data_IF_894132993758
#
_entry.id   IF_894132993758
#
_cell.length_a   1.000
_cell.length_b   1.000
_cell.length_c   1.000
_cell.angle_alpha   90.00
_cell.angle_beta   90.00
_cell.angle_gamma   90.00
#
_symmetry.space_group_name_H-M   'P 1'
#
loop_
_entity.id
_entity.type
_entity.pdbx_description
1 polymer ?
#
# COMPACT_ATOMS: atom_id res chain seq x y z
N UNK A 1 -76.74 42.28 -32.04
CA UNK A 1 -75.69 42.48 -31.00
C UNK A 1 -74.92 40.91 -30.53
N UNK A 2 -73.99 40.46 -31.01
CA UNK A 2 -73.25 38.77 -30.18
C UNK A 2 -72.02 39.45 -29.78
N UNK A 3 -72.31 39.10 -28.22
CA UNK A 3 -70.98 39.02 -27.08
C UNK A 3 -70.48 37.82 -27.65
N UNK A 4 -69.20 37.82 -28.06
CA UNK A 4 -68.14 36.79 -27.94
C UNK A 4 -67.36 36.54 -26.62
N UNK A 5 -67.58 35.39 -26.09
CA UNK A 5 -66.66 35.13 -25.05
C UNK A 5 -65.07 34.33 -25.24
N UNK A 6 -64.14 35.02 -25.00
CA UNK A 6 -62.91 34.41 -25.64
C UNK A 6 -62.61 33.25 -23.90
N UNK A 7 -62.66 32.44 -24.54
CA UNK A 7 -62.02 31.01 -22.80
C UNK A 7 -60.44 31.38 -22.73
N UNK A 8 -59.94 32.03 -22.05
CA UNK A 8 -58.42 31.60 -22.10
C UNK A 8 -58.29 30.27 -21.27
N UNK A 9 -57.65 29.46 -22.26
CA UNK A 9 -57.14 28.27 -21.89
C UNK A 9 -55.82 28.47 -21.69
N UNK A 10 -55.18 28.67 -20.02
CA UNK A 10 -53.61 28.62 -19.36
C UNK A 10 -53.46 26.92 -19.32
N UNK A 11 -52.63 26.82 -20.41
CA UNK A 11 -51.51 25.56 -21.00
C UNK A 11 -50.47 25.81 -19.58
N UNK A 12 -50.53 25.11 -18.69
CA UNK A 12 -49.45 25.26 -17.79
C UNK A 12 -48.25 23.66 -18.26
N UNK A 13 -47.55 24.17 -18.81
CA UNK A 13 -46.44 23.00 -19.61
C UNK A 13 -45.40 22.98 -18.22
N UNK A 14 -45.42 21.94 -17.49
CA UNK A 14 -44.65 21.54 -16.37
C UNK A 14 -43.35 20.94 -17.18
N UNK A 15 -42.32 21.87 -17.41
CA UNK A 15 -41.15 21.12 -17.42
C UNK A 15 -40.43 20.17 -16.81
N UNK A 16 -40.64 19.17 -16.77
CA UNK A 16 -40.15 17.97 -16.05
C UNK A 16 -38.57 18.37 -16.82
N UNK A 17 -37.79 18.99 -15.84
CA UNK A 17 -36.45 18.95 -15.63
C UNK A 17 -36.28 18.03 -14.62
N UNK A 18 -35.15 16.72 -15.48
CA UNK A 18 -34.83 15.50 -15.18
C UNK A 18 -33.24 16.58 -14.13
N UNK A 19 -34.04 16.42 -12.71
CA UNK A 19 -33.12 16.95 -11.76
C UNK A 19 -32.07 15.32 -11.82
N UNK A 20 -31.30 15.87 -12.52
CA UNK A 20 -29.84 15.29 -12.84
C UNK A 20 -29.13 15.39 -11.49
N UNK A 21 -29.16 14.83 -10.60
CA UNK A 21 -28.96 14.64 -9.13
C UNK A 21 -27.09 14.82 -9.54
N UNK A 22 -26.25 16.44 -9.52
CA UNK A 22 -24.81 16.71 -9.39
C UNK A 22 -24.57 15.73 -8.32
N UNK A 23 -23.86 14.94 -8.77
CA UNK A 23 -22.51 14.11 -7.21
C UNK A 23 -21.66 15.46 -7.37
N UNK A 24 -21.63 15.80 -5.99
CA UNK A 24 -20.55 16.70 -5.55
C UNK A 24 -19.71 16.28 -5.94
N UNK A 25 -18.78 16.56 -6.91
CA UNK A 25 -17.79 16.19 -7.05
C UNK A 25 -16.23 15.70 -5.89
N UNK A 26 -15.97 14.96 -5.43
CA UNK A 26 -15.11 14.64 -4.03
C UNK A 26 -14.14 15.32 -4.48
N UNK A 27 -13.65 17.32 -3.05
CA UNK A 27 -12.49 17.63 -2.78
C UNK A 27 -12.25 17.25 -1.29
N UNK A 28 -10.73 17.04 -1.99
CA UNK A 28 -9.97 16.36 -0.59
C UNK A 28 -10.18 17.86 0.05
N UNK A 29 -9.70 17.44 1.97
CA UNK A 29 -9.72 18.61 2.76
C UNK A 29 -8.29 18.75 2.70
N UNK A 30 -7.88 20.38 3.44
CA UNK A 30 -6.72 20.61 3.29
C UNK A 30 -6.33 19.95 4.81
N UNK A 31 -6.21 19.25 5.37
CA UNK A 31 -5.98 18.08 6.05
C UNK A 31 -5.82 17.12 5.74
N UNK A 32 -6.42 16.24 4.20
CA UNK A 32 -6.38 15.60 3.90
C UNK A 32 -5.20 15.57 2.31
N UNK A 33 -4.90 16.55 1.98
CA UNK A 33 -3.88 16.81 1.09
C UNK A 33 -3.01 17.44 1.79
N UNK A 34 -2.67 17.44 3.21
CA UNK A 34 -1.71 17.49 4.13
C UNK A 34 -0.87 16.27 4.06
N UNK A 35 -2.09 15.37 4.51
CA UNK A 35 -1.99 13.61 4.77
C UNK A 35 -1.16 13.05 3.11
N UNK A 36 -1.48 13.44 2.25
CA UNK A 36 -0.63 12.97 0.76
C UNK A 36 0.25 13.44 0.71
N UNK A 37 0.60 14.24 1.06
CA UNK A 37 2.37 15.40 0.66
C UNK A 37 3.07 14.43 1.90
N UNK A 38 2.78 14.45 3.29
CA UNK A 38 3.28 13.15 3.95
C UNK A 38 3.39 11.93 3.58
N UNK A 39 2.74 11.29 3.02
CA UNK A 39 2.72 9.91 3.10
C UNK A 39 3.59 10.11 1.34
N UNK A 40 3.52 10.63 0.70
CA UNK A 40 4.51 10.94 -0.80
C UNK A 40 5.67 11.04 -0.35
N UNK A 41 6.22 11.51 0.60
CA UNK A 41 7.56 11.45 1.02
C UNK A 41 8.11 10.43 1.97
N UNK A 42 7.18 9.12 2.52
CA UNK A 42 7.79 7.67 3.17
C UNK A 42 8.67 7.40 2.50
N UNK A 43 8.33 7.55 1.33
CA UNK A 43 9.24 6.15 0.24
C UNK A 43 9.26 4.54 0.79
N UNK A 44 9.47 4.30 1.92
CA UNK A 44 9.29 2.87 2.65
C UNK A 44 8.16 2.37 4.00
N UNK A 45 7.52 1.61 3.42
CA UNK A 45 6.69 0.94 4.42
C UNK A 45 6.77 -0.59 4.63
N UNK A 46 5.93 -1.03 5.98
CA UNK A 46 6.34 -2.27 5.69
C UNK A 46 4.88 -3.04 5.73
N UNK A 47 4.64 -3.91 5.01
CA UNK A 47 3.02 -4.70 5.21
C UNK A 47 3.41 -5.63 5.63
N UNK A 48 2.12 -5.80 6.69
CA UNK A 48 2.33 -7.07 7.34
C UNK A 48 0.95 -8.02 7.02
N UNK A 49 0.88 -9.01 6.38
CA UNK A 49 0.00 -10.37 6.09
C UNK A 49 -0.41 -11.10 7.40
N UNK A 50 -0.91 -10.80 7.96
CA UNK A 50 -1.35 -11.83 9.56
C UNK A 50 -2.63 -11.89 10.20
N UNK A 51 -2.68 -13.34 10.29
CA UNK A 51 -4.24 -13.99 10.31
C UNK A 51 -3.87 -15.34 10.85
N UNK A 52 -5.25 -15.78 10.78
CA UNK A 52 -5.16 -17.29 11.46
C UNK A 52 -5.11 -18.11 10.48
N UNK A 53 -4.87 -17.73 8.81
CA UNK A 53 -4.24 -18.53 8.01
C UNK A 53 -3.04 -18.82 8.04
N UNK A 54 -1.88 -18.02 8.98
CA UNK A 54 -0.98 -18.16 9.16
C UNK A 54 -0.49 -19.62 10.13
N UNK A 55 -1.54 -20.34 10.54
CA UNK A 55 -1.23 -21.68 11.31
C UNK A 55 -1.34 -22.90 10.21
N UNK A 56 -1.80 -22.55 9.19
CA UNK A 56 -1.71 -23.49 8.24
C UNK A 56 -0.37 -23.75 7.25
N UNK A 57 0.37 -22.49 7.44
CA UNK A 57 1.53 -22.40 7.21
C UNK A 57 1.87 -22.05 5.46
N UNK A 58 0.37 -21.92 4.92
CA UNK A 58 0.07 -22.31 3.62
C UNK A 58 -0.41 -21.20 2.51
N UNK A 59 0.24 -19.76 3.24
CA UNK A 59 0.07 -18.34 2.84
C UNK A 59 -1.61 -17.94 3.02
N UNK A 60 -2.03 -16.73 2.46
CA UNK A 60 -3.32 -16.03 2.90
C UNK A 60 -4.37 -16.62 2.23
N UNK A 61 -4.23 -17.29 0.84
CA UNK A 61 -5.33 -18.16 0.04
C UNK A 61 -5.33 -19.49 0.56
N UNK A 62 -5.00 -19.83 1.69
CA UNK A 62 -5.16 -21.67 1.25
C UNK A 62 -6.52 -21.80 1.54
N UNK A 63 -7.80 -20.99 2.42
CA UNK A 63 -9.02 -21.32 2.53
C UNK A 63 -9.86 -21.61 0.78
N UNK A 64 -8.85 -20.64 -0.11
CA UNK A 64 -9.77 -20.60 -1.34
C UNK A 64 -9.37 -21.80 -1.97
N UNK A 65 -8.37 -22.66 -1.43
CA UNK A 65 -7.30 -23.88 -2.15
C UNK A 65 -9.00 -25.38 -1.90
N UNK A 66 -9.80 -24.92 -1.52
CA UNK A 66 -11.19 -26.17 -1.67
C UNK A 66 -11.13 -26.14 -0.10
N UNK A 67 -10.26 -25.77 1.35
CA UNK A 67 -11.16 -26.22 2.60
C UNK A 67 -12.17 -25.60 2.81
N UNK A 68 -13.08 -26.52 3.72
CA UNK A 68 -14.56 -26.29 3.71
C UNK A 68 -14.04 -24.74 4.67
N UNK A 69 -15.22 -24.13 5.15
CA UNK A 69 -15.31 -22.90 6.03
C UNK A 69 -15.53 -23.49 7.47
N UNK A 70 -16.28 -24.32 7.61
CA UNK A 70 -16.10 -24.69 8.79
C UNK A 70 -15.25 -25.28 9.41
N UNK A 71 -14.55 -26.11 8.53
CA UNK A 71 -12.69 -26.63 9.17
C UNK A 71 -12.07 -25.64 9.15
N UNK A 72 -11.91 -24.95 8.57
CA UNK A 72 -10.71 -23.88 8.34
C UNK A 72 -11.43 -22.73 9.66
N UNK A 73 -12.51 -22.45 10.03
CA UNK A 73 -12.69 -21.86 11.13
C UNK A 73 -12.44 -22.37 12.47
N UNK A 74 -12.64 -23.29 12.39
CA UNK A 74 -11.74 -24.02 14.14
C UNK A 74 -10.66 -23.91 14.19
N UNK A 75 -9.34 -23.44 13.32
CA UNK A 75 -8.23 -22.68 13.46
C UNK A 75 -8.10 -21.46 14.56
N UNK A 76 -8.82 -20.79 14.10
CA UNK A 76 -9.31 -19.67 15.24
C UNK A 76 -8.95 -20.51 16.97
N UNK A 77 -9.57 -21.24 17.23
CA UNK A 77 -9.89 -22.03 18.31
C UNK A 77 -8.12 -22.58 18.65
N UNK A 78 -7.18 -22.85 17.92
CA UNK A 78 -5.83 -23.30 18.14
C UNK A 78 -5.04 -21.76 17.67
N UNK A 79 -5.49 -20.52 17.22
CA UNK A 79 -4.10 -19.32 16.80
C UNK A 79 -4.03 -18.38 18.45
N UNK A 80 -2.72 -19.15 19.09
CA UNK A 80 -2.32 -18.38 20.10
C UNK A 80 -1.06 -18.45 20.29
N UNK A 81 -1.00 -16.67 19.44
CA UNK A 81 0.62 -16.34 19.05
C UNK A 81 1.09 -15.37 20.49
N UNK A 82 1.71 -16.63 20.95
CA UNK A 82 2.58 -16.07 22.64
C UNK A 82 3.76 -15.45 22.27
N UNK A 83 3.85 -15.45 21.19
CA UNK A 83 5.36 -14.60 20.69
C UNK A 83 5.27 -13.18 20.36
N UNK A 84 3.96 -12.52 20.20
CA UNK A 84 3.67 -11.59 19.84
C UNK A 84 3.78 -10.79 20.83
N UNK A 85 5.29 -9.59 20.15
CA UNK A 85 5.15 -8.41 21.08
C UNK A 85 5.29 -7.41 19.70
N UNK A 86 4.44 -6.45 20.29
CA UNK A 86 4.16 -5.31 19.42
C UNK A 86 5.23 -4.50 19.47
N UNK A 87 6.25 -3.84 20.20
CA UNK A 87 6.68 -2.92 20.50
C UNK A 87 8.28 -3.77 19.69
N UNK A 88 8.69 -4.77 19.92
CA UNK A 88 9.55 -5.52 19.19
C UNK A 88 9.79 -5.38 17.74
N UNK A 89 8.11 -5.40 16.97
CA UNK A 89 8.06 -5.50 15.98
C UNK A 89 8.03 -4.07 15.28
N UNK A 90 7.80 -3.41 16.15
CA UNK A 90 7.34 -1.38 15.98
C UNK A 90 8.81 -0.72 15.76
N UNK A 91 9.51 -1.41 16.59
CA UNK A 91 11.12 -1.27 16.73
C UNK A 91 12.20 -1.78 15.84
N UNK A 92 11.76 -2.82 15.21
CA UNK A 92 12.53 -3.57 13.91
C UNK A 92 11.70 -2.56 12.51
N UNK A 93 10.90 -2.76 12.70
CA UNK A 93 10.30 -1.88 11.15
C UNK A 93 10.95 -0.38 11.36
N UNK A 94 11.17 0.09 12.70
CA UNK A 94 11.73 1.72 12.62
C UNK A 94 12.69 1.57 12.35
N UNK A 95 13.50 0.78 12.91
CA UNK A 95 15.10 0.21 12.59
C UNK A 95 15.67 0.12 11.57
N UNK A 96 14.64 -0.54 10.49
CA UNK A 96 14.60 -1.11 8.92
C UNK A 96 14.62 0.56 8.31
N UNK A 97 13.93 1.99 8.66
CA UNK A 97 13.99 3.07 7.90
C UNK A 97 12.84 2.90 7.71
N UNK A 98 11.94 1.88 8.03
CA UNK A 98 9.77 1.97 7.39
C UNK A 98 9.67 3.70 8.54
N UNK A 99 8.75 4.30 7.65
CA UNK A 99 8.09 5.26 7.76
C UNK A 99 6.65 5.05 8.50
N UNK A 100 5.38 4.14 7.74
CA UNK A 100 4.54 3.31 8.38
C UNK A 100 4.49 1.99 7.73
N UNK A 101 3.91 1.67 8.54
CA UNK A 101 2.97 -0.57 8.26
C UNK A 101 1.58 0.25 7.98
N UNK A 102 1.50 -1.44 7.01
CA UNK A 102 0.09 -1.34 6.46
C UNK A 102 0.39 -2.81 7.68
N UNK A 103 -1.35 -3.55 8.25
CA UNK A 103 -1.58 -4.08 8.76
C UNK A 103 -2.98 -5.14 8.33
N UNK A 104 -2.81 -6.19 7.58
CA UNK A 104 -4.37 -6.95 7.82
C UNK A 104 -4.88 -6.90 9.06
N UNK A 105 -5.62 -5.93 9.30
CA UNK A 105 -7.18 -5.95 9.76
C UNK A 105 -7.87 -7.03 9.51
N UNK A 106 -8.41 -7.08 8.24
CA UNK A 106 -9.20 -8.47 7.92
C UNK A 106 -8.91 -8.41 6.74
N UNK A 107 -8.68 -9.85 6.62
CA UNK A 107 -8.37 -10.63 4.95
C UNK A 107 -9.43 -11.16 4.30
N UNK A 108 -9.47 -11.84 3.08
CA UNK A 108 -10.81 -12.13 2.30
C UNK A 108 -11.18 -13.68 3.37
N UNK A 109 -10.67 -14.17 4.07
CA UNK A 109 -11.10 -15.30 5.28
C UNK A 109 -11.89 -14.58 6.25
N UNK A 110 -11.87 -13.24 6.20
CA UNK A 110 -13.37 -12.74 6.97
C UNK A 110 -12.56 -12.77 8.68
N UNK A 111 -11.76 -13.38 8.82
CA UNK A 111 -11.25 -13.00 9.77
C UNK A 111 -10.42 -12.02 10.77
N UNK A 112 -11.17 -10.79 11.34
CA UNK A 112 -10.86 -9.64 11.92
C UNK A 112 -9.78 -9.87 13.09
N UNK A 113 -8.43 -9.19 13.00
CA UNK A 113 -7.67 -8.99 13.88
C UNK A 113 -7.47 -8.07 15.13
N UNK A 114 -8.79 -7.65 15.15
CA UNK A 114 -9.16 -6.78 16.62
C UNK A 114 -10.64 -6.68 16.47
N UNK A 115 -10.28 -6.27 17.92
CA UNK A 115 -12.01 -6.53 18.22
C UNK A 115 -13.21 -6.12 18.22
N UNK A 116 -13.85 -6.34 17.28
CA UNK A 116 -14.94 -5.53 16.47
C UNK A 116 -16.37 -6.56 17.37
N UNK A 117 -16.89 -5.52 17.44
CA UNK A 117 -18.98 -5.92 18.03
C UNK A 117 -19.47 -6.01 16.71
N UNK A 118 -19.03 -6.16 15.68
CA UNK A 118 -19.75 -6.64 14.31
C UNK A 118 -19.80 -7.79 13.88
N UNK A 119 -18.67 -8.63 14.89
CA UNK A 119 -18.78 -9.97 14.78
C UNK A 119 -18.03 -11.21 15.51
N UNK A 120 -18.17 -11.75 16.29
CA UNK A 120 -17.83 -13.00 17.11
C UNK A 120 -16.29 -13.38 16.59
N UNK A 121 -16.32 -13.46 14.92
CA UNK A 121 -14.93 -13.92 14.50
C UNK A 121 -13.91 -13.57 14.21
N UNK A 122 -13.42 -13.11 15.50
CA UNK A 122 -12.19 -11.94 15.76
C UNK A 122 -11.22 -12.97 16.55
N UNK A 123 -10.59 -11.86 16.36
CA UNK A 123 -9.29 -12.37 17.49
C UNK A 123 -9.05 -12.58 19.40
N UNK A 124 -10.03 -11.53 19.41
CA UNK A 124 -10.63 -11.70 21.05
C UNK A 124 -11.47 -12.74 21.70
N UNK A 125 -12.59 -12.61 20.21
CA UNK A 125 -13.80 -13.79 21.17
C UNK A 125 -13.51 -14.67 20.34
N UNK A 126 -13.48 -15.21 19.07
CA UNK A 126 -12.63 -16.16 18.70
C UNK A 126 -11.56 -17.11 19.05
N UNK A 127 -10.79 -16.91 19.81
CA UNK A 127 -9.19 -17.33 20.14
C UNK A 127 -9.20 -17.16 21.76
N UNK A 128 -8.14 -18.36 21.88
CA UNK A 128 -7.81 -18.42 23.46
C UNK A 128 -6.92 -17.41 23.81
N UNK A 129 -6.25 -16.82 22.79
CA UNK A 129 -5.11 -15.43 22.76
C UNK A 129 -6.26 -13.88 23.73
N UNK A 130 -7.09 -13.89 23.53
CA UNK A 130 -7.87 -12.72 24.14
C UNK A 130 -6.95 -11.74 23.96
N UNK A 131 -5.98 -10.91 23.15
CA UNK A 131 -5.68 -9.86 23.41
C UNK A 131 -5.99 -9.01 22.16
N UNK A 132 -6.42 -7.49 21.83
CA UNK A 132 -6.30 -7.26 20.72
C UNK A 132 -4.93 -6.39 20.46
N UNK A 133 -4.51 -7.13 19.22
CA UNK A 133 -3.09 -7.61 18.35
C UNK A 133 -2.94 -5.94 17.86
N UNK A 134 -4.01 -5.75 17.34
CA UNK A 134 -4.22 -3.89 16.91
C UNK A 134 -3.74 -3.09 17.34
N UNK A 135 -4.99 -3.43 18.82
CA UNK A 135 -4.45 -1.87 19.87
C UNK A 135 -3.21 -1.82 20.16
N UNK A 136 -2.62 -3.12 20.17
CA UNK A 136 -1.47 -2.96 21.00
C UNK A 136 0.11 -2.62 19.96
N UNK A 137 -0.43 -2.77 18.61
CA UNK A 137 0.32 -2.62 17.37
C UNK A 137 0.11 -1.04 17.40
N UNK A 138 -1.01 -0.48 17.60
CA UNK A 138 -1.02 0.95 17.11
C UNK A 138 -0.62 2.24 18.42
N UNK A 139 -0.48 1.23 19.32
CA UNK A 139 0.05 1.92 20.57
C UNK A 139 1.96 1.96 20.15
N UNK A 140 2.20 0.68 19.93
CA UNK A 140 3.63 0.59 19.96
C UNK A 140 4.06 1.40 17.98
N UNK A 141 3.18 1.88 17.38
CA UNK A 141 3.62 2.67 16.34
C UNK A 141 3.46 4.02 16.92
N UNK A 142 2.59 4.01 17.52
CA UNK A 142 2.43 5.45 17.97
C UNK A 142 4.20 5.72 19.54
N UNK A 143 4.54 5.21 19.82
CA UNK A 143 5.78 4.88 20.65
C UNK A 143 6.67 4.93 19.77
N UNK A 144 7.30 4.80 18.68
CA UNK A 144 8.18 4.62 17.88
C UNK A 144 7.98 5.65 16.50
N UNK A 145 6.94 6.19 16.46
CA UNK A 145 6.73 7.38 15.73
C UNK A 145 6.21 6.70 14.14
N UNK A 146 5.57 6.00 13.87
CA UNK A 146 5.52 5.13 12.96
C UNK A 146 3.81 5.29 12.05
N UNK A 147 3.68 5.47 11.21
CA UNK A 147 2.43 5.58 11.02
C UNK A 147 1.29 4.23 10.83
N UNK A 148 0.57 3.95 11.21
CA UNK A 148 -0.29 2.77 11.55
C UNK A 148 -1.25 3.61 9.80
N UNK A 149 -1.45 2.15 8.70
CA UNK A 149 -2.23 1.95 7.82
C UNK A 149 -2.83 0.78 8.00
N UNK A 150 -4.21 0.32 7.91
CA UNK A 150 -5.46 -0.52 8.19
C UNK A 150 -5.32 -1.26 6.38
N UNK A 151 -4.53 -2.70 6.07
CA UNK A 151 -5.60 -3.64 4.95
C UNK A 151 -6.90 -4.09 5.72
N UNK A 152 -7.95 -3.90 4.70
CA UNK A 152 -9.12 -4.32 4.87
C UNK A 152 -9.91 -4.61 3.70
N UNK A 153 -9.96 -6.06 3.76
CA UNK A 153 -10.70 -6.98 2.31
C UNK A 153 -12.48 -6.54 2.18
N UNK A 154 -12.68 -5.88 1.30
CA UNK A 154 -14.06 -5.93 1.04
C UNK A 154 -14.44 -7.12 0.28
N UNK A 155 -14.05 -7.80 0.34
CA UNK A 155 -14.42 -9.46 -0.11
C UNK A 155 -15.10 -10.37 1.18
N UNK A 156 -15.67 -11.28 1.05
CA UNK A 156 -16.10 -12.02 2.49
C UNK A 156 -15.70 -13.63 1.72
N UNK A 157 -14.61 -14.11 2.33
CA UNK A 157 -15.00 -15.73 1.86
C UNK A 157 -15.99 -16.78 3.14
N UNK A 158 -16.39 -16.02 3.66
CA UNK A 158 -17.46 -16.79 5.10
C UNK A 158 -18.61 -16.07 5.15
N UNK A 159 -18.66 -14.68 5.13
CA UNK A 159 -20.13 -14.62 5.43
C UNK A 159 -21.17 -14.47 4.56
N UNK A 160 -22.01 -14.91 4.69
CA UNK A 160 -23.67 -15.53 4.07
C UNK A 160 -24.00 -14.60 3.52
N UNK A 161 -24.31 -13.24 3.63
CA UNK A 161 -24.69 -12.09 2.79
C UNK A 161 -24.12 -11.43 2.22
N UNK A 162 -22.32 -11.80 1.95
CA UNK A 162 -21.64 -11.35 0.98
C UNK A 162 -21.92 -11.89 -0.45
N UNK A 163 -22.35 -11.30 -1.09
CA UNK A 163 -22.77 -12.00 -3.01
C UNK A 163 -21.43 -12.94 -3.15
N UNK A 164 -21.91 -14.12 -3.95
CA UNK A 164 -20.36 -14.69 -4.54
C UNK A 164 -19.84 -14.43 -5.71
N UNK A 165 -18.48 -14.02 -5.50
CA UNK A 165 -18.12 -13.34 -6.66
C UNK A 165 -16.93 -14.41 -6.86
N UNK A 166 -16.04 -14.00 -7.65
CA UNK A 166 -15.18 -15.42 -8.70
C UNK A 166 -13.98 -16.36 -7.63
N UNK A 167 -14.14 -15.83 -6.49
CA UNK A 167 -13.47 -17.01 -5.35
C UNK A 167 -14.23 -17.16 -4.13
N UNK A 168 -13.67 -18.02 -3.27
CA UNK A 168 -14.47 -18.38 -2.26
C UNK A 168 -15.53 -19.22 -2.88
N UNK A 169 -15.55 -19.86 -4.03
CA UNK A 169 -16.56 -20.95 -4.44
C UNK A 169 -16.34 -22.21 -3.91
N UNK A 170 -15.09 -22.17 -3.64
CA UNK A 170 -15.04 -24.01 -2.77
C UNK A 170 -15.22 -24.16 -1.34
N UNK A 171 -15.17 -23.00 -0.50
CA UNK A 171 -15.15 -22.71 0.80
C UNK A 171 -16.85 -23.37 1.43
N UNK A 172 -17.73 -23.75 0.30
CA UNK A 172 -18.91 -24.79 1.31
C UNK A 172 -19.63 -23.62 1.91
N UNK A 173 -19.36 -22.28 1.76
CA UNK A 173 -20.09 -21.14 2.16
C UNK A 173 -21.80 -21.11 1.59
N UNK A 174 -22.67 -21.45 2.53
CA UNK A 174 -24.54 -21.13 2.28
C UNK A 174 -24.58 -19.48 1.29
N UNK A 175 -24.84 -18.95 0.76
CA UNK A 175 -24.89 -17.70 0.31
C UNK A 175 -25.96 -17.37 0.01
N UNK A 176 -26.87 -16.27 0.76
CA UNK A 176 -28.14 -15.69 1.28
C UNK A 176 -27.85 -14.04 0.73
N UNK A 177 -27.29 -13.52 -0.59
CA UNK A 177 -26.55 -12.45 -0.87
C UNK A 177 -27.66 -11.60 0.15
N UNK A 178 -27.22 -10.57 0.51
CA UNK A 178 -27.68 -9.43 0.60
C UNK A 178 -26.59 -8.10 1.44
N UNK A 179 -26.16 -7.11 -0.29
CA UNK A 179 -25.24 -6.55 -0.05
C UNK A 179 -25.34 -5.04 1.09
N UNK A 180 -26.45 -5.14 0.98
CA UNK A 180 -26.85 -3.75 2.24
C UNK A 180 -26.43 -4.66 3.76
N UNK A 181 -27.01 -5.38 3.86
CA UNK A 181 -26.19 -5.88 5.10
C UNK A 181 -24.42 -5.90 5.32
N UNK A 182 -24.13 -6.41 4.14
CA UNK A 182 -22.51 -7.00 3.99
C UNK A 182 -22.21 -5.17 4.13
N UNK A 183 -22.39 -3.99 3.48
CA UNK A 183 -22.27 -2.74 3.43
C UNK A 183 -22.46 -2.50 4.62
N UNK A 184 -23.39 -2.58 5.20
CA UNK A 184 -23.60 -2.30 6.79
C UNK A 184 -22.60 -2.54 7.87
N UNK A 185 -22.16 -3.86 7.56
CA UNK A 185 -21.38 -4.47 8.20
C UNK A 185 -19.78 -3.92 7.74
N UNK A 186 -19.27 -3.53 7.00
CA UNK A 186 -18.24 -3.26 6.60
C UNK A 186 -18.12 -1.65 6.78
N UNK A 187 -19.45 -0.85 7.17
CA UNK A 187 -19.01 0.64 7.72
C UNK A 187 -19.03 0.53 9.29
N UNK A 188 -19.92 -0.30 9.90
CA UNK A 188 -19.99 -0.41 11.11
C UNK A 188 -18.44 -0.99 11.66
N UNK A 189 -17.65 -1.83 10.64
CA UNK A 189 -16.08 -2.20 11.23
C UNK A 189 -15.23 -0.96 10.97
N UNK A 190 -15.15 -0.65 9.74
CA UNK A 190 -14.30 0.78 9.69
C UNK A 190 -14.52 1.83 10.76
N UNK A 191 -15.78 2.07 10.58
CA UNK A 191 -15.92 3.25 12.16
C UNK A 191 -15.61 2.47 13.60
N UNK A 192 -15.31 1.43 13.35
CA UNK A 192 -14.68 0.96 15.00
C UNK A 192 -13.13 1.09 14.75
N UNK A 193 -12.69 0.71 13.66
CA UNK A 193 -10.94 1.22 13.00
C UNK A 193 -10.80 2.52 13.27
N UNK A 194 -11.25 3.29 12.79
CA UNK A 194 -11.29 4.54 13.09
C UNK A 194 -11.50 5.35 13.93
N UNK A 195 -12.38 4.71 14.88
CA UNK A 195 -12.51 5.55 15.88
C UNK A 195 -12.20 5.28 17.36
N UNK A 196 -11.78 3.41 17.30
CA UNK A 196 -10.81 2.84 18.60
C UNK A 196 -9.68 2.75 18.16
N UNK A 197 -9.13 3.00 17.14
CA UNK A 197 -7.74 2.89 17.04
C UNK A 197 -6.75 3.95 16.29
N UNK A 198 -7.44 4.75 16.34
CA UNK A 198 -6.89 6.09 16.20
C UNK A 198 -5.62 6.67 16.15
N UNK A 199 -5.01 7.91 15.58
CA UNK A 199 -4.75 8.04 14.64
C UNK A 199 -4.60 7.05 13.30
N UNK A 200 -5.65 6.87 12.43
CA UNK A 200 -5.50 5.57 11.57
C UNK A 200 -4.54 6.75 10.05
N UNK A 201 -4.04 6.31 9.62
CA UNK A 201 -2.74 6.98 8.28
C UNK A 201 -3.65 6.80 6.82
N UNK A 202 -4.30 5.57 6.77
CA UNK A 202 -4.84 5.18 5.90
C UNK A 202 -5.51 3.85 5.97
N UNK A 203 -6.52 3.56 4.92
CA UNK A 203 -6.95 2.38 4.72
C UNK A 203 -6.80 1.86 3.17
N UNK A 204 -6.62 1.05 3.15
CA UNK A 204 -6.01 -0.01 2.30
C UNK A 204 -6.56 -0.82 2.20
N UNK A 205 -7.62 -0.98 0.80
CA UNK A 205 -8.60 -1.99 0.27
C UNK A 205 -8.23 -2.79 -0.31
N UNK A 206 -8.80 -4.08 -0.47
CA UNK A 206 -8.72 -5.38 -1.49
C UNK A 206 -10.26 -5.95 -1.68
N UNK A 207 -9.84 -6.64 -2.93
CA UNK A 207 -10.73 -7.73 -3.34
C UNK A 207 -11.92 -7.00 -4.19
N UNK A 208 -11.93 -5.34 -4.57
CA UNK A 208 -12.59 -5.30 -5.85
C UNK A 208 -12.69 -5.97 -6.94
N UNK A 209 -11.58 -6.45 -7.55
CA UNK A 209 -11.43 -7.47 -8.55
C UNK A 209 -12.39 -8.61 -8.27
N UNK A 210 -13.47 -9.29 -7.39
CA UNK A 210 -13.53 -10.42 -7.21
C UNK A 210 -15.05 -10.61 -8.06
N UNK A 211 -15.78 -9.82 -8.28
CA UNK A 211 -16.59 -9.52 -9.58
C UNK A 211 -16.79 -9.27 -10.77
N UNK A 212 -15.08 -8.91 -11.30
CA UNK A 212 -14.75 -8.42 -12.87
C UNK A 212 -15.20 -8.97 -14.01
N UNK A 213 -15.54 -10.76 -13.62
CA UNK A 213 -16.36 -11.63 -14.46
C UNK A 213 -17.54 -11.67 -14.50
N UNK A 214 -18.89 -10.96 -14.09
CA UNK A 214 -20.09 -10.46 -13.92
C UNK A 214 -20.86 -10.14 -15.24
N UNK A 215 -21.54 -10.37 -15.28
CA UNK A 215 -22.34 -10.69 -16.38
C UNK A 215 -22.99 -9.35 -16.44
N UNK A 216 -23.42 -8.78 -15.15
CA UNK A 216 -23.78 -7.46 -14.42
C UNK A 216 -22.93 -6.85 -14.00
N UNK A 217 -21.99 -5.79 -14.28
CA UNK A 217 -20.88 -4.88 -13.71
C UNK A 217 -21.76 -4.58 -11.84
N UNK A 218 -20.98 -5.30 -11.06
CA UNK A 218 -20.68 -5.20 -9.52
C UNK A 218 -20.81 -3.63 -9.26
N UNK A 219 -21.85 -2.82 -8.26
CA UNK A 219 -21.44 -1.79 -7.62
C UNK A 219 -21.45 -2.06 -6.03
N UNK A 220 -20.32 -1.81 -6.64
CA UNK A 220 -19.38 -1.69 -4.83
C UNK A 220 -19.84 -1.12 -3.91
N UNK A 221 -20.94 0.51 -4.42
CA UNK A 221 -20.83 1.94 -3.65
C UNK A 221 -19.81 2.50 -3.40
N UNK A 222 -18.59 2.38 -3.60
CA UNK A 222 -17.20 2.94 -3.57
C UNK A 222 -17.26 4.08 -2.72
N UNK A 223 -17.78 5.28 -3.88
CA UNK A 223 -17.69 6.20 -3.86
C UNK A 223 -19.01 6.95 -1.97
N UNK A 224 -19.93 6.24 -1.89
CA UNK A 224 -20.49 6.37 -0.63
C UNK A 224 -19.45 5.87 0.57
N UNK A 225 -18.95 5.30 0.20
CA UNK A 225 -17.95 3.82 1.18
C UNK A 225 -17.12 5.17 1.65
N UNK A 226 -16.24 5.56 0.50
CA UNK A 226 -14.90 6.84 0.67
C UNK A 226 -15.61 8.22 1.21
N UNK A 227 -16.67 7.99 0.96
CA UNK A 227 -17.04 9.82 1.54
C UNK A 227 -17.51 9.48 2.77
N UNK A 228 -17.68 8.28 3.59
CA UNK A 228 -18.44 7.96 4.97
C UNK A 228 -16.94 8.09 5.92
N UNK A 229 -15.80 7.69 5.10
CA UNK A 229 -14.99 7.46 5.30
C UNK A 229 -14.24 8.66 5.87
N UNK A 230 -14.25 9.57 4.86
CA UNK A 230 -13.56 11.04 4.89
C UNK A 230 -14.34 11.73 5.96
N UNK A 231 -15.99 11.32 6.04
CA UNK A 231 -16.68 12.06 7.45
C UNK A 231 -16.10 11.69 8.47
N UNK A 232 -15.46 10.43 8.68
CA UNK A 232 -15.24 10.06 10.06
C UNK A 232 -13.81 10.56 10.53
N UNK A 233 -12.72 10.40 9.75
CA UNK A 233 -11.66 10.90 9.45
C UNK A 233 -10.91 11.48 8.26
N UNK A 234 -10.83 12.70 8.31
CA UNK A 234 -10.70 13.49 6.65
C UNK A 234 -9.29 13.17 6.47
N UNK A 235 -8.37 13.16 7.52
CA UNK A 235 -6.69 12.94 7.11
C UNK A 235 -6.36 11.62 6.53
N UNK A 236 -7.91 10.61 7.02
CA UNK A 236 -6.99 9.29 6.60
C UNK A 236 -7.27 8.89 5.13
N UNK A 237 -6.05 8.33 4.71
CA UNK A 237 -5.38 8.38 3.51
C UNK A 237 -6.82 6.83 2.86
N UNK A 238 -7.19 7.22 1.37
CA UNK A 238 -7.93 5.64 1.22
C UNK A 238 -6.97 5.18 -0.41
N UNK A 239 -6.84 4.25 -0.23
CA UNK A 239 -6.24 3.45 -1.21
C UNK A 239 -6.87 2.07 -1.51
N UNK A 240 -7.24 1.83 -2.72
CA UNK A 240 -7.81 0.56 -3.11
C UNK A 240 -7.18 -0.40 -4.18
N UNK A 241 -6.74 -2.07 -4.02
CA UNK A 241 -5.66 -2.29 -4.98
C UNK A 241 -7.05 -3.36 -6.13
N UNK A 242 -7.76 -2.26 -6.74
CA UNK A 242 -8.45 -2.69 -7.75
C UNK A 242 -8.21 -2.87 -9.20
N UNK A 243 -6.42 -2.53 -9.35
CA UNK A 243 -6.19 -2.54 -10.74
C UNK A 243 -6.49 -1.62 -12.08
N UNK A 244 -7.53 -1.00 -11.44
CA UNK A 244 -8.08 0.28 -12.20
C UNK A 244 -7.47 1.70 -11.93
N UNK A 245 -7.72 2.23 -12.55
CA UNK A 245 -7.51 3.83 -12.54
C UNK A 245 -8.38 4.32 -11.49
N UNK A 246 -8.04 5.37 -10.36
CA UNK A 246 -8.45 5.10 -8.87
C UNK A 246 -10.10 6.01 -9.37
N UNK A 247 -10.54 5.47 -8.33
CA UNK A 247 -12.05 5.56 -8.22
C UNK A 247 -12.14 6.96 -7.39
N UNK A 248 -13.42 7.67 -7.46
CA UNK A 248 -13.91 9.29 -6.79
C UNK A 248 -13.61 9.05 -5.23
N UNK A 249 -12.58 9.67 -4.48
CA UNK A 249 -12.14 9.85 -3.23
C UNK A 249 -10.92 8.84 -2.87
N UNK A 250 -10.21 8.05 -3.89
CA UNK A 250 -8.81 7.55 -3.49
C UNK A 250 -8.13 9.18 -2.98
N UNK A 251 -7.00 8.68 -2.39
CA UNK A 251 -5.97 9.43 -2.09
C UNK A 251 -4.49 9.03 -2.43
N UNK A 252 -4.59 7.76 -3.06
CA UNK A 252 -3.78 7.25 -3.90
C UNK A 252 -3.54 6.20 -4.40
N UNK A 253 -2.57 5.68 -5.20
CA UNK A 253 -2.58 4.68 -6.41
C UNK A 253 -1.47 3.52 -5.88
N UNK A 254 -2.14 2.39 -6.17
CA UNK A 254 -1.67 1.25 -5.88
C UNK A 254 -1.07 0.20 -7.58
N UNK A 255 -0.03 -0.48 -7.11
CA UNK A 255 0.45 -0.92 -7.76
C UNK A 255 0.98 -2.40 -7.72
N UNK A 256 0.82 -3.40 -7.94
CA UNK A 256 0.66 -5.05 -6.99
C UNK A 256 1.63 -4.96 -7.90
N UNK A 257 2.86 -5.53 -7.24
CA UNK A 257 4.00 -6.61 -7.43
C UNK A 257 5.29 -6.03 -8.54
N UNK A 258 4.49 -4.67 -9.11
CA UNK A 258 4.88 -4.00 -10.31
C UNK A 258 5.20 -2.85 -10.08
N UNK A 259 6.39 -2.24 -10.54
CA UNK A 259 6.82 -0.60 -10.43
C UNK A 259 5.54 0.44 -11.27
N UNK A 260 5.45 1.53 -10.80
CA UNK A 260 4.65 2.20 -11.85
C UNK A 260 4.93 2.60 -13.11
N UNK A 261 3.97 2.26 -13.60
CA UNK A 261 4.26 2.36 -15.36
C UNK A 261 4.67 0.69 -15.47
N UNK A 262 5.15 0.06 -14.75
CA UNK A 262 5.38 -1.90 -15.46
C UNK A 262 4.19 -2.37 -15.45
N UNK A 263 4.07 -3.81 -16.23
CA UNK A 263 2.97 -4.80 -15.49
C UNK A 263 3.75 -5.68 -16.32
N UNK A 264 4.84 -6.32 -15.68
CA UNK A 264 5.83 -7.64 -15.57
C UNK A 264 4.56 -8.67 -14.82
N UNK A 265 3.86 -8.30 -13.56
CA UNK A 265 3.17 -9.54 -12.97
C UNK A 265 1.99 -9.68 -13.61
N UNK A 266 1.26 -8.44 -14.65
CA UNK A 266 -0.27 -8.22 -15.04
C UNK A 266 -1.30 -7.86 -14.26
N UNK A 267 -1.01 -7.10 -13.15
CA UNK A 267 -1.59 -6.72 -12.41
C UNK A 267 -1.64 -5.12 -11.98
N UNK A 268 -0.66 -4.60 -12.84
CA UNK A 268 -0.67 -3.20 -12.71
C UNK A 268 -0.93 -2.26 -14.59
N UNK A 269 -1.78 -3.16 -15.09
CA UNK A 269 -1.46 -2.31 -16.39
C UNK A 269 -2.15 -0.83 -16.15
N UNK A 270 -2.79 -0.80 -15.57
CA UNK A 270 -3.63 0.59 -14.97
C UNK A 270 -2.71 1.98 -15.48
N UNK A 271 -3.39 3.23 -16.10
CA UNK A 271 -2.48 4.27 -16.02
C UNK A 271 -2.04 5.07 -15.22
N UNK A 272 -0.87 5.48 -14.71
CA UNK A 272 -0.45 6.59 -13.71
C UNK A 272 -1.07 8.11 -13.76
N UNK A 273 -2.04 7.71 -12.29
CA UNK A 273 -2.82 9.23 -11.79
C UNK A 273 -1.90 10.34 -11.10
N UNK A 274 -2.41 11.18 -10.67
CA UNK A 274 -1.59 12.41 -10.41
C UNK A 274 -1.66 12.23 -8.82
N UNK A 275 -2.25 11.14 -8.18
CA UNK A 275 -2.17 10.96 -6.65
C UNK A 275 -0.86 10.36 -6.40
N UNK A 276 -0.31 10.73 -5.12
CA UNK A 276 0.49 10.03 -4.54
C UNK A 276 0.57 8.35 -4.89
N UNK A 277 1.53 7.60 -5.56
CA UNK A 277 1.57 6.00 -5.70
C UNK A 277 2.65 5.36 -4.32
N UNK A 278 1.92 3.93 -4.74
CA UNK A 278 2.28 3.11 -3.77
C UNK A 278 2.45 1.78 -4.45
N UNK A 279 3.68 0.81 -4.15
CA UNK A 279 3.88 -0.14 -4.85
C UNK A 279 3.50 -1.39 -3.59
N UNK A 280 3.29 -2.20 -3.57
CA UNK A 280 3.50 -3.22 -2.98
C UNK A 280 4.05 -4.90 -3.60
N UNK A 281 5.63 -5.30 -2.59
CA UNK A 281 6.12 -6.12 -3.01
C UNK A 281 6.15 -7.12 -2.09
N UNK A 282 6.42 -8.58 -2.30
CA UNK A 282 6.95 -9.28 -0.80
C UNK A 282 8.08 -9.97 -1.07
N UNK A 283 8.11 -10.35 0.42
CA UNK A 283 9.72 -10.25 0.46
C UNK A 283 10.39 -11.48 -0.14
N UNK A 284 9.45 -12.43 0.25
CA UNK A 284 9.81 -13.42 -0.70
C UNK A 284 8.55 -14.44 -1.81
N UNK A 285 8.25 -15.11 -2.02
CA UNK A 285 6.83 -15.19 -3.21
C UNK A 285 5.21 -15.40 -2.95
N UNK A 286 4.92 -15.58 -1.45
CA UNK A 286 4.02 -15.12 -0.72
C UNK A 286 3.21 -13.83 0.41
N UNK A 287 2.45 -13.31 0.37
CA UNK A 287 2.00 -12.68 1.42
C UNK A 287 1.64 -12.77 2.84
N UNK A 288 1.00 -14.10 3.20
CA UNK A 288 1.08 -15.05 4.33
C UNK A 288 2.00 -15.73 4.38
N UNK A 289 1.91 -16.12 5.61
CA UNK A 289 3.44 -16.82 6.25
C UNK A 289 3.10 -18.30 5.52
N UNK A 290 4.35 -18.74 4.25
CA UNK A 290 4.01 -20.23 4.16
C UNK A 290 5.62 -20.88 4.55
N UNK A 291 5.61 -21.77 5.53
CA UNK A 291 6.25 -22.56 5.02
C UNK A 291 7.87 -22.97 4.21
N UNK A 292 7.31 -23.73 3.37
CA UNK A 292 7.89 -24.24 1.89
C UNK A 292 8.09 -23.08 1.39
N UNK A 293 8.16 -21.38 1.16
CA UNK A 293 8.82 -20.31 0.67
C UNK A 293 9.96 -19.41 1.54
N UNK A 294 10.65 -19.93 0.75
CA UNK A 294 11.93 -20.09 1.46
C UNK A 294 12.98 -19.15 0.56
N UNK A 295 12.57 -18.91 -0.61
CA UNK A 295 12.78 -17.70 -1.49
C UNK A 295 12.89 -16.45 -1.42
N UNK A 296 13.51 -15.92 -0.42
CA UNK A 296 13.63 -14.39 -0.29
C UNK A 296 14.75 -13.69 -0.67
N UNK A 297 14.20 -12.61 -1.32
CA UNK A 297 15.00 -11.27 -1.93
C UNK A 297 16.36 -11.12 -1.33
N UNK A 298 17.32 -11.17 -1.83
CA UNK A 298 18.61 -10.55 -1.06
C UNK A 298 18.19 -9.58 -0.41
N UNK A 299 18.85 -8.72 0.62
CA UNK A 299 19.29 -7.42 1.07
C UNK A 299 19.72 -6.39 0.19
N UNK A 300 20.69 -6.84 -0.95
CA UNK A 300 20.58 -5.91 -2.00
C UNK A 300 19.29 -5.51 -2.94
N UNK A 301 18.85 -6.51 -3.42
CA UNK A 301 17.56 -6.81 -4.58
C UNK A 301 16.77 -5.45 -3.25
N UNK A 302 16.57 -6.13 -2.31
CA UNK A 302 15.32 -4.72 -1.32
C UNK A 302 15.99 -3.36 -1.48
N UNK A 303 17.25 -3.31 -1.28
CA UNK A 303 17.38 -1.85 -1.26
C UNK A 303 17.72 -0.90 -2.36
N UNK A 304 17.74 -1.98 -3.38
CA UNK A 304 17.63 -1.65 -4.99
C UNK A 304 16.16 -1.35 -5.73
N UNK A 305 15.34 -2.24 -4.94
CA UNK A 305 13.95 -2.06 -5.13
C UNK A 305 13.42 -0.76 -4.47
N UNK A 306 13.15 -0.60 -3.25
CA UNK A 306 13.53 0.65 -2.48
C UNK A 306 14.04 1.94 -3.59
N UNK A 307 15.45 2.27 -4.03
CA UNK A 307 15.72 3.15 -4.60
C UNK A 307 14.82 3.18 -5.71
N UNK A 308 14.93 1.96 -6.81
CA UNK A 308 13.84 1.81 -7.98
C UNK A 308 12.34 2.66 -7.62
N UNK A 309 11.54 2.38 -6.65
CA UNK A 309 10.59 2.98 -6.12
C UNK A 309 10.14 4.09 -6.06
N UNK A 310 11.45 4.82 -5.04
CA UNK A 310 11.70 6.36 -5.19
C UNK A 310 12.22 7.28 -6.50
N UNK A 311 12.51 6.29 -7.33
CA UNK A 311 13.04 7.12 -8.99
C UNK A 311 12.01 6.78 -9.34
N UNK A 312 10.65 6.41 -9.05
CA UNK A 312 9.19 6.43 -10.01
C UNK A 312 8.38 7.38 -8.86
N UNK A 313 9.03 8.01 -7.78
CA UNK A 313 8.16 8.85 -7.39
C UNK A 313 7.10 8.08 -6.35
N UNK A 314 7.06 6.94 -6.30
CA UNK A 314 6.12 5.61 -5.66
C UNK A 314 7.05 5.51 -4.14
N UNK A 315 6.29 5.05 -3.19
CA UNK A 315 6.16 4.49 -2.10
C UNK A 315 6.94 2.89 -2.21
N UNK A 316 7.46 2.34 -1.62
CA UNK A 316 7.96 1.13 -1.81
C UNK A 316 6.66 0.62 0.33
N UNK A 317 6.23 -0.80 -0.35
CA UNK A 317 5.28 -1.03 0.67
C UNK A 317 5.85 -2.64 0.72
N UNK A 318 6.67 -2.90 1.54
CA UNK A 318 7.05 -4.56 1.98
C UNK A 318 6.51 -5.32 2.59
N UNK A 319 6.35 -6.40 2.06
CA UNK A 319 5.70 -7.54 3.03
C UNK A 319 6.38 -8.48 3.31
N UNK A 320 5.85 -8.56 4.85
CA UNK A 320 6.69 -10.04 5.78
C UNK A 320 5.07 -10.63 6.26
N UNK A 321 4.96 -11.51 6.39
CA UNK A 321 4.56 -13.19 6.41
C UNK A 321 4.64 -13.43 8.16
N UNK A 322 4.09 -12.93 8.97
CA UNK A 322 4.49 -13.01 10.22
C UNK A 322 3.92 -14.66 10.80
N UNK A 323 4.86 -15.11 11.65
CA UNK A 323 4.51 -16.47 11.83
C UNK A 323 3.39 -16.59 12.70
N UNK A 324 2.73 -18.23 13.21
CA UNK A 324 1.80 -18.49 13.57
C UNK A 324 1.65 -17.85 15.38
N UNK A 325 3.00 -18.35 15.63
CA UNK A 325 3.10 -17.83 17.04
C UNK A 325 3.59 -16.27 17.25
N UNK A 326 2.96 -15.62 16.40
CA UNK A 326 3.28 -14.28 16.30
C UNK A 326 5.13 -13.76 16.38
N UNK A 327 5.62 -14.59 16.02
CA UNK A 327 7.01 -14.04 15.88
C UNK A 327 7.29 -13.30 14.18
N UNK A 328 8.38 -12.73 13.70
CA UNK A 328 8.73 -12.32 12.74
C UNK A 328 9.77 -13.07 12.29
N UNK A 329 9.37 -13.57 10.65
CA UNK A 329 10.59 -15.17 10.28
C UNK A 329 12.50 -14.15 10.36
N UNK A 330 13.24 -14.63 10.74
CA UNK A 330 14.48 -14.81 11.13
C UNK A 330 15.24 -14.36 10.17
N UNK A 331 14.83 -14.32 8.45
CA UNK A 331 15.07 -14.07 7.41
C UNK A 331 15.02 -12.56 6.92
N UNK A 332 13.77 -12.46 7.48
CA UNK A 332 12.90 -11.32 7.23
C UNK A 332 13.58 -9.90 8.28
N UNK A 333 13.98 -11.02 9.39
CA UNK A 333 14.60 -9.99 10.47
C UNK A 333 16.16 -9.31 9.87
N UNK A 334 16.43 -10.54 9.21
CA UNK A 334 17.76 -9.97 8.92
C UNK A 334 17.82 -9.18 7.50
N UNK A 335 16.77 -9.17 6.54
CA UNK A 335 16.49 -8.35 5.56
C UNK A 335 16.52 -6.90 6.21
N UNK A 336 15.51 -6.98 6.90
CA UNK A 336 15.58 -5.88 7.63
C UNK A 336 16.63 -4.93 8.43
N UNK A 337 17.12 -5.62 9.30
CA UNK A 337 18.62 -4.78 9.58
C UNK A 337 19.38 -4.47 8.28
N UNK A 338 19.50 -4.90 7.74
CA UNK A 338 20.34 -4.90 6.33
C UNK A 338 20.21 -3.98 5.47
N UNK A 339 18.74 -3.66 5.34
CA UNK A 339 18.17 -2.34 4.38
C UNK A 339 17.95 -1.27 5.81
N UNK A 340 18.01 -1.48 7.04
CA UNK A 340 18.03 0.06 8.23
C UNK A 340 19.27 0.07 8.44
N UNK A 341 20.57 -0.63 8.24
CA UNK A 341 22.71 0.06 8.00
C UNK A 341 22.56 0.96 6.38
N UNK A 342 21.81 0.36 5.43
CA UNK A 342 22.00 1.24 4.66
C UNK A 342 21.36 2.12 4.30
N UNK A 343 20.29 2.37 5.17
CA UNK A 343 18.71 3.45 5.20
C UNK A 343 19.34 4.69 6.00
N UNK A 344 20.24 4.15 7.07
CA UNK A 344 20.61 5.30 8.03
C UNK A 344 21.77 5.94 7.30
N UNK A 345 22.03 5.80 6.13
CA UNK A 345 23.71 6.31 5.74
C UNK A 345 23.17 6.87 4.57
N UNK A 346 22.22 6.53 3.54
CA UNK A 346 21.48 6.78 2.32
C UNK A 346 20.62 7.19 2.43
N UNK A 347 19.62 7.41 3.29
CA UNK A 347 17.96 7.69 2.96
C UNK A 347 17.58 8.48 2.82
N UNK A 348 18.76 10.06 3.11
CA UNK A 348 18.55 11.21 2.50
C UNK A 348 18.62 11.45 0.70
N UNK A 349 18.67 10.40 -0.23
CA UNK A 349 18.82 10.00 -1.46
C UNK A 349 17.24 9.16 -1.45
N UNK A 350 16.51 8.66 -0.76
CA UNK A 350 15.22 8.16 -0.45
C UNK A 350 14.00 9.17 -0.36
N UNK A 351 14.32 9.61 1.18
CA UNK A 351 13.18 10.27 1.84
C UNK A 351 12.69 11.86 1.32
N UNK A 352 10.93 11.50 1.06
CA UNK A 352 11.04 13.05 -0.02
C UNK A 352 11.82 13.85 -1.13
N UNK A 353 12.10 12.39 -1.55
CA UNK A 353 12.99 12.64 -3.27
C UNK A 353 11.65 12.43 -4.29
N UNK A 354 12.18 13.02 -5.35
CA UNK A 354 11.10 13.17 -6.54
C UNK A 354 11.63 12.46 -7.55
N UNK A 355 10.77 11.77 -8.04
CA UNK A 355 11.21 11.31 -9.63
C UNK A 355 11.94 12.12 -10.20
N UNK A 356 13.12 12.04 -11.60
CA UNK A 356 14.10 12.33 -12.18
C UNK A 356 13.42 11.96 -13.28
N UNK A 357 13.25 12.54 -14.35
CA UNK A 357 12.60 12.73 -15.98
C UNK A 357 13.70 12.07 -16.63
N UNK A 358 14.12 10.88 -16.46
CA UNK A 358 15.47 10.26 -16.93
C UNK A 358 15.10 8.89 -16.98
N UNK A 359 15.42 8.11 -18.01
CA UNK A 359 15.20 6.88 -17.83
C UNK A 359 15.69 5.99 -17.12
N UNK A 360 15.45 4.97 -17.09
CA UNK A 360 16.58 4.14 -16.31
C UNK A 360 17.67 3.58 -17.09
N UNK A 361 18.74 3.93 -16.11
CA UNK A 361 20.24 3.70 -16.78
C UNK A 361 20.48 2.00 -16.44
N UNK A 362 21.57 1.76 -17.64
CA UNK A 362 22.30 0.31 -17.23
C UNK A 362 23.44 0.40 -16.00
N UNK A 363 23.57 1.75 -15.61
CA UNK A 363 24.08 1.52 -14.15
C UNK A 363 23.41 1.60 -12.77
N UNK A 364 21.85 2.41 -13.26
CA UNK A 364 20.89 2.46 -11.95
C UNK A 364 19.49 3.03 -12.29
N UNK A 365 19.14 4.10 -11.13
CA UNK A 365 18.38 4.72 -11.57
C UNK A 365 18.41 5.95 -10.40
N UNK A 366 17.80 6.93 -10.82
CA UNK A 366 18.32 8.43 -9.76
C UNK A 366 16.87 9.45 -9.29
N UNK A 367 17.26 9.92 -8.11
CA UNK A 367 16.29 10.24 -7.70
C UNK A 367 16.83 11.91 -7.22
N UNK A 368 15.59 13.13 -6.63
CA UNK A 368 16.23 13.92 -6.21
C UNK A 368 15.41 14.95 -5.75
N UNK A 369 16.07 16.14 -4.74
CA UNK A 369 15.27 17.33 -4.13
C UNK A 369 15.91 18.05 -4.93
N UNK A 370 15.16 19.35 -4.59
CA UNK A 370 15.63 20.68 -5.20
C UNK A 370 16.85 20.68 -5.63
N UNK A 371 17.99 21.26 -5.58
CA UNK A 371 19.37 21.25 -5.96
C UNK A 371 20.08 20.23 -5.76
N UNK A 372 19.46 18.71 -5.30
CA UNK A 372 20.63 17.90 -5.22
C UNK A 372 19.89 16.44 -6.17
N UNK A 373 20.81 15.80 -7.15
CA UNK A 373 20.31 15.09 -7.74
C UNK A 373 21.06 13.75 -7.08
N UNK A 374 20.37 12.51 -6.51
CA UNK A 374 21.02 11.46 -6.26
C UNK A 374 21.30 10.16 -7.52
N UNK A 375 22.46 10.21 -7.80
CA UNK A 375 22.33 8.74 -8.35
C UNK A 375 22.62 7.53 -7.68
N UNK A 376 21.61 6.43 -8.24
CA UNK A 376 21.42 5.04 -7.05
C UNK A 376 22.58 4.04 -8.51
N UNK A 377 23.52 3.47 -7.85
CA UNK A 377 24.48 2.84 -8.97
C UNK A 377 24.46 1.50 -8.45
N UNK A 378 23.69 0.47 -9.33
CA UNK A 378 23.80 -1.03 -9.05
C UNK A 378 24.49 -1.61 -9.53
N UNK A 379 25.29 -1.49 -10.61
CA UNK A 379 26.50 -1.55 -11.45
C UNK A 379 27.76 -1.89 -10.81
N UNK A 380 27.85 -2.99 -9.93
CA UNK A 380 29.29 -3.02 -9.17
C UNK A 380 30.26 -3.26 -10.25
N UNK A 381 30.55 -3.46 -11.42
CA UNK A 381 31.50 -3.69 -12.46
C UNK A 381 31.65 -2.17 -13.08
N UNK A 382 31.11 -1.23 -13.17
CA UNK A 382 31.15 0.17 -13.74
C UNK A 382 32.37 0.70 -13.12
N UNK A 383 33.51 1.19 -13.69
CA UNK A 383 34.47 1.82 -13.18
C UNK A 383 34.27 3.44 -13.88
N UNK A 384 33.34 4.15 -14.50
CA UNK A 384 32.31 5.05 -14.85
C UNK A 384 31.38 5.15 -15.62
N UNK A 385 30.46 6.21 -14.78
CA UNK A 385 28.99 6.16 -15.62
C UNK A 385 28.86 7.63 -16.02
N UNK A 386 27.92 7.75 -17.14
CA UNK A 386 27.42 9.27 -18.15
C UNK A 386 26.12 9.07 -18.08
N UNK A 387 25.51 10.34 -17.72
CA UNK A 387 24.43 10.67 -17.83
C UNK A 387 24.14 11.97 -18.49
N UNK A 388 22.94 12.13 -18.74
CA UNK A 388 22.60 13.10 -20.14
C UNK A 388 22.61 14.73 -19.14
N UNK A 389 23.76 15.88 -19.48
CA UNK A 389 23.40 16.92 -18.23
C UNK A 389 23.09 18.10 -19.34
N UNK A 390 21.96 19.00 -18.55
CA UNK A 390 21.20 20.28 -19.55
C UNK A 390 21.64 21.32 -18.31
N UNK A 391 21.37 20.81 -16.86
CA UNK A 391 21.69 21.49 -15.48
C UNK A 391 22.46 22.43 -15.44
N UNK A 392 22.97 22.98 -16.44
CA UNK A 392 24.05 23.70 -15.79
C UNK A 392 25.35 23.86 -15.43
N UNK A 393 26.02 24.49 -14.22
CA UNK A 393 27.01 23.84 -13.71
C UNK A 393 26.61 23.27 -12.36
N UNK A 394 27.47 22.41 -12.01
CA UNK A 394 27.59 21.30 -11.12
C UNK A 394 29.12 21.87 -9.99
N UNK A 395 28.28 22.02 -8.86
CA UNK A 395 28.84 22.42 -7.75
C UNK A 395 29.58 21.46 -6.86
N UNK A 396 29.15 20.21 -6.73
CA UNK A 396 29.86 19.18 -6.19
C UNK A 396 29.44 17.87 -6.74
N UNK A 397 30.30 17.01 -6.42
CA UNK A 397 30.07 15.58 -7.18
C UNK A 397 30.56 14.91 -5.82
N UNK A 398 29.86 14.29 -5.02
CA UNK A 398 30.55 12.72 -4.29
C UNK A 398 29.81 11.85 -3.44
N UNK A 399 30.38 10.79 -3.34
CA UNK A 399 29.51 9.56 -2.51
C UNK A 399 29.38 10.01 -1.17
N UNK A 400 27.94 9.68 -1.19
CA UNK A 400 26.84 10.02 -0.33
C UNK A 400 27.41 9.61 1.22
N UNK A 401 27.48 8.12 1.24
CA UNK A 401 28.12 7.80 2.48
C UNK A 401 29.41 8.14 3.58
N UNK A 402 30.45 8.37 2.57
CA UNK A 402 31.64 8.94 2.84
C UNK A 402 32.14 10.37 2.53
N UNK A 403 30.86 11.12 1.61
CA UNK A 403 31.30 13.00 1.53
C UNK A 403 32.66 12.93 0.92
N UNK A 404 33.10 11.91 0.34
CA UNK A 404 34.71 11.91 -0.24
C UNK A 404 33.94 12.31 -1.68
N UNK A 405 35.12 13.38 -2.28
CA UNK A 405 34.46 13.80 -3.64
C UNK A 405 35.10 13.40 -4.62
N UNK A 406 34.03 13.25 -5.72
CA UNK A 406 34.39 12.09 -7.11
C UNK A 406 34.89 13.07 -8.43
N UNK A 407 36.01 12.39 -8.98
CA UNK A 407 36.14 12.62 -9.96
C UNK A 407 35.18 12.89 -11.45
N UNK A 408 35.31 14.02 -11.88
CA UNK A 408 34.06 14.34 -12.63
C UNK A 408 34.24 14.93 -14.14
N UNK A 409 34.09 14.54 -15.59
CA UNK A 409 34.21 15.76 -16.35
C UNK A 409 32.75 16.02 -17.06
N UNK A 410 32.40 17.04 -17.17
CA UNK A 410 31.23 18.02 -18.07
C UNK A 410 31.56 18.20 -19.74
N UNK A 411 30.69 17.35 -20.05
CA UNK A 411 31.19 17.91 -21.55
C UNK A 411 29.87 18.34 -21.66
N UNK A 412 30.22 20.20 -22.03
CA UNK A 412 28.75 21.09 -22.27
C UNK A 412 28.20 20.66 -24.03
N UNK A 413 29.10 20.72 -25.12
CA UNK A 413 28.80 19.97 -26.18
C UNK A 413 27.91 19.28 -26.22
N UNK A 414 28.91 17.59 -25.86
CA UNK A 414 27.75 16.81 -26.02
C UNK A 414 26.91 16.60 -24.87
N UNK A 415 26.29 17.78 -24.32
CA UNK A 415 25.25 17.60 -23.12
C UNK A 415 25.60 16.60 -22.08
N UNK A 416 26.77 15.86 -21.90
CA UNK A 416 27.06 14.63 -20.81
C UNK A 416 27.88 15.40 -19.32
N UNK A 417 27.68 14.10 -18.74
CA UNK A 417 28.71 14.42 -17.28
C UNK A 417 28.70 13.25 -17.12
N UNK A 418 30.26 12.18 -17.09
CA UNK A 418 30.66 11.31 -16.82
C UNK A 418 31.32 11.39 -15.35
N UNK A 419 31.22 10.06 -14.87
CA UNK A 419 31.82 10.47 -13.55
C UNK A 419 32.42 9.47 -13.35
N UNK A 420 33.70 9.45 -12.82
CA UNK A 420 34.21 8.10 -12.12
C UNK A 420 34.07 7.41 -10.75
N UNK A 421 34.26 6.33 -10.74
CA UNK A 421 33.64 5.38 -9.83
C UNK A 421 34.45 4.62 -8.70
N UNK A 422 34.82 4.80 -7.68
CA UNK A 422 36.12 4.29 -6.58
C UNK A 422 36.18 2.69 -7.05
N UNK A 423 36.96 2.28 -7.07
CA UNK A 423 37.06 0.48 -7.51
C UNK A 423 36.63 -0.20 -5.69
N UNK A 424 36.08 -0.06 -5.00
CA UNK A 424 35.73 -0.14 -3.54
C UNK A 424 34.77 0.67 -2.97
N UNK A 425 33.42 0.09 -3.02
CA UNK A 425 32.36 1.00 -2.89
C UNK A 425 30.95 -0.05 -2.61
N UNK A 426 30.21 0.33 -1.94
CA UNK A 426 28.72 -0.54 -1.57
C UNK A 426 28.20 -1.14 -2.78
N UNK A 427 28.17 -2.65 -2.54
CA UNK A 427 27.39 -3.54 -4.42
C UNK A 427 26.10 -3.50 -4.27
N UNK A 428 25.19 -3.20 -3.21
CA UNK A 428 24.10 -2.73 -3.08
C UNK A 428 23.51 -2.13 -3.79
N UNK A 429 24.02 -0.66 -3.50
CA UNK A 429 23.62 0.51 -4.16
C UNK A 429 24.72 1.63 -3.70
N UNK A 430 24.96 2.13 -4.89
CA UNK A 430 26.46 3.01 -4.23
C UNK A 430 25.79 4.85 -4.54
N UNK A 431 25.50 4.94 -3.70
CA UNK A 431 24.82 6.51 -3.78
C UNK A 431 25.91 7.84 -4.27
N UNK A 432 25.65 8.70 -5.55
CA UNK A 432 26.30 9.60 -5.70
C UNK A 432 25.31 11.00 -5.42
N UNK A 433 25.81 12.04 -4.94
CA UNK A 433 25.12 13.00 -4.59
C UNK A 433 25.77 14.07 -5.40
N UNK A 434 24.94 14.55 -6.41
CA UNK A 434 25.54 15.86 -7.27
C UNK A 434 24.71 17.28 -6.77
N UNK A 435 25.40 18.05 -6.42
CA UNK A 435 24.84 19.78 -6.10
C UNK A 435 24.75 20.77 -7.65
N UNK A 436 23.36 21.15 -7.82
CA UNK A 436 23.40 21.63 -8.49
C UNK A 436 23.41 23.34 -8.27
#
# INVERSE_FOLDING_TARGET
MKVIRFSLLCLLLCFLFPVSHLRAQYIPSEDNLAARREFEGFRFGIFLHWGIYSTFAQGEWYLNSGLSHEEYSKVASAFYPIRFDAEAWARAFKDSGARYITFTSRHHDGFSMFHTHASTYNIVDATPFKRDVLRELAEACQHQGLRLHLYYSILDWMRTDYPLGRTGLKTGRQSKPDYDSYFNFMKTQVRELLTNYAPIGALWFDGYWDHDSDSIPFDWRMPEFYRYIHQLQPNCLIGNNHHITPIEGEDFQMFERDLPGENKAGLSGQEISHLPLEMCQTMNGMWGYKVADQNYKSTNELIQLIARAAAKGSNLLLNIGPQPNGELPATALDRLKGIGQWMRVNGESIYGTHAVNMPEQKWGVATQKTNHLFLHVFDAEASAIELPWTAGKVRSVKALASGSALTYQLNRRAKSLTIQLPAERDNADFVIEIVR
#
